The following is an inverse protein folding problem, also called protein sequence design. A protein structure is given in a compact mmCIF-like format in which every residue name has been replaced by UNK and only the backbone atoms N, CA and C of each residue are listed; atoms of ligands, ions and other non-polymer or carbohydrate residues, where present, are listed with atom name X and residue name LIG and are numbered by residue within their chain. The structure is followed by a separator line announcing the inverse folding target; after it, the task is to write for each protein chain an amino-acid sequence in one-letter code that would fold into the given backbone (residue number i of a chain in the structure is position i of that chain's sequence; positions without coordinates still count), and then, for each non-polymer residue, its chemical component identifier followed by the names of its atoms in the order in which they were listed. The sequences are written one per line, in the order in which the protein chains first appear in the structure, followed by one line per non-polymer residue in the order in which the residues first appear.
data_IF_895303497478
#
_entry.id   IF_895303497478
#
_cell.length_a   1.000
_cell.length_b   1.000
_cell.length_c   1.000
_cell.angle_alpha   90.00
_cell.angle_beta   90.00
_cell.angle_gamma   90.00
#
_symmetry.space_group_name_H-M   'P 1'
#
loop_
_entity.id
_entity.type
_entity.pdbx_description
1 polymer ?
#
# COMPACT_ATOMS: atom_id res chain seq x y z
N UNK A 1 -17.54 7.15 26.88
CA UNK A 1 -16.91 7.12 26.82
C UNK A 1 -16.06 6.69 26.39
N UNK A 2 -15.51 6.16 26.09
CA UNK A 2 -15.21 6.13 25.66
C UNK A 2 -14.44 5.82 24.67
N UNK A 3 -14.57 5.69 24.44
CA UNK A 3 -13.45 5.35 24.05
C UNK A 3 -13.11 5.79 23.03
N UNK A 4 -13.59 6.10 22.75
CA UNK A 4 -13.06 6.62 21.99
C UNK A 4 -12.07 6.77 21.50
N UNK A 5 -12.24 6.92 21.91
CA UNK A 5 -11.51 7.33 21.60
C UNK A 5 -10.02 6.72 21.38
N UNK A 6 -10.21 7.15 21.05
CA UNK A 6 -9.67 6.05 20.93
C UNK A 6 -9.15 5.51 19.80
N UNK A 7 -9.20 6.38 18.42
CA UNK A 7 -8.39 5.69 17.52
C UNK A 7 -7.20 6.62 17.23
N UNK A 8 -6.57 5.78 16.77
CA UNK A 8 -4.90 6.32 16.23
C UNK A 8 -5.61 6.88 15.25
N UNK A 9 -4.66 8.01 14.92
CA UNK A 9 -5.33 8.72 12.77
C UNK A 9 -4.57 7.92 11.92
N UNK A 10 -3.69 7.37 11.98
CA UNK A 10 -3.93 6.69 10.91
C UNK A 10 -4.52 5.51 10.94
N UNK A 11 -5.88 5.58 11.43
CA UNK A 11 -6.80 4.50 11.44
C UNK A 11 -8.47 5.50 10.70
N UNK A 12 -8.00 6.63 10.22
CA UNK A 12 -8.70 6.95 9.56
C UNK A 12 -9.36 5.96 8.05
N UNK A 13 -7.87 5.88 7.84
CA UNK A 13 -7.96 4.73 6.49
C UNK A 13 -7.91 3.58 6.74
N UNK A 14 -9.50 2.85 6.75
CA UNK A 14 -8.94 1.21 7.09
C UNK A 14 -8.12 0.31 6.21
N UNK A 15 -7.53 -0.48 6.86
CA UNK A 15 -6.87 -1.57 6.26
C UNK A 15 -7.53 -2.49 6.01
N UNK A 16 -6.92 -3.21 4.80
CA UNK A 16 -7.60 -4.32 4.26
C UNK A 16 -6.65 -5.62 3.92
N UNK A 17 -6.49 -6.49 4.80
CA UNK A 17 -5.51 -7.98 4.82
C UNK A 17 -5.12 -8.45 3.66
N UNK A 18 -4.30 -8.31 3.25
CA UNK A 18 -4.22 -8.46 1.78
C UNK A 18 -3.95 -9.91 1.25
N UNK A 19 -2.34 -10.24 1.04
CA UNK A 19 -1.64 -11.80 0.72
C UNK A 19 -1.42 -11.41 -0.71
N UNK A 20 -1.71 -10.86 -1.35
CA UNK A 20 -0.90 -10.98 -2.69
C UNK A 20 -0.01 -10.48 -3.12
N UNK A 21 0.93 -11.02 -3.95
CA UNK A 21 1.95 -10.27 -4.37
C UNK A 21 1.89 -8.79 -5.09
N UNK A 22 3.21 -7.89 -5.03
CA UNK A 22 3.07 -6.69 -5.48
C UNK A 22 4.97 -6.85 -5.89
N UNK A 23 4.75 -6.02 -7.17
CA UNK A 23 6.23 -5.81 -7.28
C UNK A 23 6.85 -4.53 -6.95
N UNK A 24 7.63 -4.13 -6.29
CA UNK A 24 8.85 -3.45 -5.92
C UNK A 24 9.93 -2.94 -7.11
N UNK A 25 9.98 -1.81 -7.56
CA UNK A 25 11.00 -1.36 -8.84
C UNK A 25 11.85 -0.61 -7.93
N UNK A 26 13.69 -1.18 -7.38
CA UNK A 26 14.16 -0.98 -7.00
C UNK A 26 15.29 -0.58 -8.10
N UNK A 27 16.23 0.34 -8.37
CA UNK A 27 17.50 0.77 -9.00
C UNK A 27 17.14 -0.13 -10.06
N UNK A 28 15.56 -0.23 -11.26
CA UNK A 28 16.04 -0.47 -11.98
C UNK A 28 14.99 -2.35 -12.29
N UNK A 29 15.32 -2.79 -11.07
CA UNK A 29 15.09 -4.37 -10.82
C UNK A 29 13.28 -4.34 -10.19
N UNK A 30 12.59 -5.24 -10.53
CA UNK A 30 11.92 -5.44 -10.11
C UNK A 30 12.06 -6.80 -9.05
N UNK A 31 10.97 -6.74 -8.14
CA UNK A 31 11.30 -7.73 -6.84
C UNK A 31 9.67 -7.45 -6.46
N UNK A 32 9.37 -8.79 -6.01
CA UNK A 32 7.70 -9.52 -5.85
C UNK A 32 8.20 -9.56 -4.08
N UNK A 33 7.64 -8.85 -3.69
CA UNK A 33 6.81 -8.59 -1.73
C UNK A 33 5.34 -8.98 -1.55
N UNK A 34 5.14 -9.17 -0.71
CA UNK A 34 3.44 -10.02 -0.26
C UNK A 34 3.34 -8.80 0.35
N UNK A 35 2.06 -8.57 0.06
CA UNK A 35 1.58 -7.36 0.77
C UNK A 35 0.79 -7.99 1.89
N UNK A 36 1.01 -7.38 3.14
CA UNK A 36 0.75 -7.67 4.27
C UNK A 36 -1.21 -7.00 4.38
N UNK A 37 -1.16 -5.60 4.60
CA UNK A 37 -2.24 -4.99 4.50
C UNK A 37 -1.99 -3.56 3.76
N UNK A 38 -3.44 -2.90 2.89
CA UNK A 38 -3.31 -2.31 1.76
C UNK A 38 -4.63 -1.53 2.61
N UNK A 39 -4.51 -0.07 2.09
CA UNK A 39 -5.64 1.08 2.52
C UNK A 39 -5.04 2.06 1.60
N UNK A 40 -6.17 2.94 1.14
CA UNK A 40 -6.16 4.05 0.15
C UNK A 40 -4.93 4.80 0.79
N UNK A 41 -4.66 5.19 1.91
CA UNK A 41 -3.20 5.94 2.18
C UNK A 41 -2.00 4.82 1.85
N UNK A 42 -1.77 3.57 1.96
CA UNK A 42 -0.62 2.84 1.56
C UNK A 42 -0.57 1.91 2.26
N UNK A 43 0.20 0.84 2.00
CA UNK A 43 0.79 -0.58 2.20
C UNK A 43 1.94 -0.95 3.61
N UNK A 44 1.48 -1.86 3.60
CA UNK A 44 2.59 -2.78 4.47
C UNK A 44 3.10 -3.81 3.58
N UNK A 45 4.54 -4.05 3.23
CA UNK A 45 5.02 -5.60 2.25
C UNK A 45 5.98 -5.79 2.90
N UNK A 46 6.09 -7.13 2.95
CA UNK A 46 6.66 -8.49 3.53
C UNK A 46 8.18 -8.32 2.77
N UNK A 47 9.04 -7.40 2.93
CA UNK A 47 10.22 -7.43 2.20
C UNK A 47 11.24 -6.96 2.83
N UNK A 48 12.89 -7.22 2.25
CA UNK A 48 13.67 -6.32 3.27
C UNK A 48 14.36 -5.33 2.20
N UNK A 49 14.17 -4.23 2.90
CA UNK A 49 14.56 -3.01 2.34
C UNK A 49 15.54 -2.12 2.83
N UNK A 50 16.62 -1.53 2.08
CA UNK A 50 18.06 -0.71 3.11
C UNK A 50 17.15 0.35 3.38
N UNK A 51 17.71 0.97 4.93
CA UNK A 51 17.41 2.36 5.44
C UNK A 51 17.36 3.07 4.54
N UNK A 52 18.08 3.17 3.34
CA UNK A 52 17.97 4.67 2.78
C UNK A 52 17.12 4.99 1.39
N UNK A 53 16.82 3.28 1.40
CA UNK A 53 15.56 3.30 0.32
C UNK A 53 14.28 4.09 1.05
N UNK A 54 14.44 5.74 0.50
CA UNK A 54 13.31 6.82 0.81
C UNK A 54 12.50 6.51 -0.31
N UNK A 55 12.03 6.47 -1.51
CA UNK A 55 11.16 6.40 -2.23
C UNK A 55 11.02 5.67 -3.30
N UNK A 56 10.00 4.87 -3.90
CA UNK A 56 10.10 3.60 -4.73
C UNK A 56 8.54 3.66 -5.87
N UNK A 57 8.24 3.05 -6.75
CA UNK A 57 7.61 2.88 -7.61
C UNK A 57 7.23 1.08 -7.38
N UNK A 58 5.92 1.06 -7.16
CA UNK A 58 5.44 -0.33 -6.85
C UNK A 58 4.40 -0.46 -7.92
N UNK A 59 3.88 -1.64 -8.42
CA UNK A 59 2.65 -2.15 -9.46
C UNK A 59 1.84 -3.19 -9.01
N UNK A 60 0.82 -2.76 -8.41
CA UNK A 60 0.06 -3.46 -7.88
C UNK A 60 -0.95 -4.13 -8.60
N UNK A 61 -1.18 -5.13 -8.70
CA UNK A 61 -2.31 -5.76 -9.09
C UNK A 61 -3.62 -5.89 -8.59
N UNK A 62 -4.83 -5.22 -9.83
CA UNK A 62 -6.08 -5.36 -8.99
C UNK A 62 -6.70 -6.40 -9.90
N UNK A 63 -8.18 -6.76 -9.55
CA UNK A 63 -9.24 -7.75 -10.51
C UNK A 63 -9.18 -6.90 -11.54
N UNK A 64 -9.80 -7.67 -12.77
CA UNK A 64 -10.07 -7.25 -13.70
C UNK A 64 -8.51 -6.90 -14.68
N UNK A 65 -7.79 -7.19 -14.39
CA UNK A 65 -6.49 -7.43 -15.34
C UNK A 65 -6.23 -5.84 -15.18
N UNK A 66 -6.42 -5.03 -13.95
CA UNK A 66 -6.17 -3.70 -13.79
C UNK A 66 -4.61 -3.33 -12.77
N UNK A 67 -4.02 -2.68 -13.29
CA UNK A 67 -2.63 -3.05 -12.59
C UNK A 67 -2.33 -1.39 -12.28
N UNK A 68 -2.52 -0.91 -11.05
CA UNK A 68 -1.89 0.41 -10.02
C UNK A 68 -0.38 0.58 -10.09
N UNK A 69 0.12 1.49 -10.93
CA UNK A 69 1.44 1.84 -10.43
C UNK A 69 1.70 2.98 -9.97
N UNK A 70 2.36 2.92 -8.69
CA UNK A 70 2.34 4.07 -8.14
C UNK A 70 3.75 4.73 -7.59
N UNK A 71 4.21 5.93 -7.04
CA UNK A 71 4.95 6.36 -6.61
C UNK A 71 4.81 6.19 -4.86
N UNK A 72 5.89 5.79 -4.22
CA UNK A 72 5.48 5.72 -2.75
C UNK A 72 6.59 5.99 -2.04
N UNK A 73 6.40 6.83 -0.99
CA UNK A 73 7.12 6.63 0.11
C UNK A 73 7.36 6.03 1.31
N UNK A 74 8.86 5.75 1.81
CA UNK A 74 8.73 4.54 2.45
C UNK A 74 9.42 5.02 3.96
N UNK A 75 7.94 4.58 4.43
CA UNK A 75 7.97 5.99 5.91
C UNK A 75 8.46 4.93 7.03
N UNK A 76 8.84 4.25 7.12
CA UNK A 76 9.33 2.89 8.18
C UNK A 76 9.67 1.72 7.47
N UNK A 77 10.73 1.32 7.69
CA UNK A 77 11.23 0.52 7.56
C UNK A 77 11.45 -0.63 8.89
N UNK A 78 10.92 -1.84 8.82
CA UNK A 78 10.94 -3.13 9.87
C UNK A 78 11.43 -4.08 9.32
N UNK A 79 12.36 -5.16 10.38
CA UNK A 79 12.22 -6.10 10.39
C UNK A 79 11.95 -7.02 9.12
N UNK A 80 10.61 -7.03 9.51
CA UNK A 80 10.03 -8.28 8.20
C UNK A 80 9.42 -7.17 7.15
N UNK A 81 9.58 -6.14 7.16
CA UNK A 81 9.25 -5.40 5.81
C UNK A 81 9.06 -3.82 6.00
N UNK A 82 8.05 -3.03 5.04
CA UNK A 82 8.42 -1.43 5.35
C UNK A 82 7.11 -1.18 5.08
N UNK A 83 6.33 -0.10 5.61
CA UNK A 83 5.21 0.70 5.75
C UNK A 83 4.90 1.89 3.99
N UNK A 84 4.79 1.86 3.37
CA UNK A 84 4.79 2.70 1.90
C UNK A 84 3.68 3.17 2.01
N UNK A 85 3.48 4.58 1.80
CA UNK A 85 2.62 5.37 1.58
C UNK A 85 2.90 6.13 0.44
N UNK A 86 1.52 6.21 0.01
CA UNK A 86 1.05 6.49 -1.56
C UNK A 86 1.79 8.09 -2.09
N UNK A 87 2.22 8.11 -2.84
CA UNK A 87 2.62 9.63 -2.74
C UNK A 87 1.71 10.57 -3.78
N UNK A 88 1.50 9.71 -4.78
CA UNK A 88 0.61 10.39 -5.69
C UNK A 88 -0.10 9.21 -6.25
N UNK A 89 -1.66 9.18 -6.48
CA UNK A 89 -2.16 8.54 -7.25
C UNK A 89 -3.27 9.07 -8.32
N UNK A 90 -3.18 8.54 -9.36
CA UNK A 90 -4.58 9.74 -10.22
C UNK A 90 -6.00 8.67 -9.91
N UNK A 91 -6.61 9.80 -10.95
CA UNK A 91 -8.05 9.85 -10.38
C UNK A 91 -8.64 8.03 -10.63
N UNK A 92 -8.47 7.73 -11.55
CA UNK A 92 -8.82 5.97 -12.00
C UNK A 92 -8.47 5.24 -11.09
N UNK A 93 -6.87 5.12 -10.77
CA UNK A 93 -6.12 4.69 -9.95
C UNK A 93 -6.91 4.46 -8.41
N UNK A 94 -6.99 5.67 -8.05
CA UNK A 94 -7.65 5.95 -6.98
C UNK A 94 -8.98 5.24 -6.67
N UNK A 95 -9.94 5.35 -7.89
CA UNK A 95 -11.26 4.76 -7.93
C UNK A 95 -10.89 3.02 -7.58
N UNK A 96 -9.99 2.80 -8.72
CA UNK A 96 -9.68 1.41 -8.75
C UNK A 96 -9.37 0.64 -7.28
N UNK A 97 -8.87 1.27 -6.43
CA UNK A 97 -8.68 1.22 -5.18
C UNK A 97 -10.05 0.86 -4.65
N UNK A 98 -10.54 2.74 -4.27
CA UNK A 98 -11.64 2.59 -3.49
C UNK A 98 -12.52 1.12 -3.90
N UNK A 99 -12.71 0.89 -4.83
CA UNK A 99 -13.74 -0.34 -4.89
C UNK A 99 -12.97 -1.67 -4.84
N UNK A 100 -12.19 -1.91 -4.76
CA UNK A 100 -11.27 -2.92 -4.43
C UNK A 100 -11.36 -3.41 -2.74
N UNK A 101 -10.97 -2.43 -1.88
CA UNK A 101 -10.74 -1.75 -0.57
C UNK A 101 -12.45 -1.94 0.06
N UNK A 102 -13.07 -1.25 -1.02
CA UNK A 102 -14.06 -0.91 -0.49
C UNK A 102 -15.44 -1.72 -1.43
N UNK A 103 -15.70 -3.05 -1.76
CA UNK A 103 -16.33 -3.61 -2.83
C UNK A 103 -18.14 -3.39 -2.78
N UNK A 104 -18.49 -3.03 -1.64
CA UNK A 104 -19.90 -2.72 -1.92
C UNK A 104 -20.20 -1.28 -1.48
N UNK A 105 -19.35 -0.42 -1.93
CA UNK A 105 -19.77 1.11 -2.28
C UNK A 105 -20.47 0.97 -3.80
N UNK A 106 -21.34 1.90 -3.75
CA UNK A 106 -21.83 2.00 -5.16
C UNK A 106 -20.90 2.96 -6.05
#
# INVERSE_FOLDING_TARGET
MSATHLHPPERFHPRVEAGFMVKLLLNGRAVLARVQDLSMAGLFVQTELKDEVKRLTIALPLPGDREVVATCLVKRVEEDGAALEFEQLDWDDMFALARFLHPRLP
#
